data_IF_800189135080
#
_entry.id   IF_800189135080
#
_cell.length_a   1.000
_cell.length_b   1.000
_cell.length_c   1.000
_cell.angle_alpha   90.00
_cell.angle_beta   90.00
_cell.angle_gamma   90.00
#
_symmetry.space_group_name_H-M   'P 1'
#
loop_
_entity.id
_entity.type
_entity.pdbx_description
1 polymer ?
#
# COMPACT_ATOMS: atom_id res chain seq x y z
N UNK A 1 -6.00 -3.31 8.73
CA UNK A 1 -5.48 -4.82 8.65
C UNK A 1 -5.86 -5.48 6.93
N UNK A 2 -5.37 -6.25 6.47
CA UNK A 2 -5.50 -6.81 5.28
C UNK A 2 -6.04 -8.68 5.20
N UNK A 3 -6.28 -9.32 4.16
CA UNK A 3 -6.58 -10.35 4.25
C UNK A 3 -6.67 -10.88 2.60
N UNK A 4 -6.83 -11.84 2.58
CA UNK A 4 -6.68 -12.89 1.17
C UNK A 4 -7.86 -12.88 0.87
N UNK A 5 -8.03 -13.05 -0.69
CA UNK A 5 -9.59 -13.21 -1.27
C UNK A 5 -9.86 -14.44 -0.90
N UNK A 6 -8.82 -15.98 -0.29
CA UNK A 6 -9.67 -16.69 -0.40
C UNK A 6 -10.42 -16.82 1.14
N UNK A 7 -9.56 -16.40 2.24
CA UNK A 7 -10.08 -15.56 3.71
C UNK A 7 -11.18 -15.61 3.56
N UNK A 8 -11.66 -13.98 2.84
CA UNK A 8 -12.71 -13.36 2.44
C UNK A 8 -13.87 -14.41 1.53
N UNK A 9 -13.44 -15.14 0.86
CA UNK A 9 -14.69 -15.95 0.48
C UNK A 9 -14.79 -17.21 0.96
N UNK A 10 -13.91 -17.74 2.59
CA UNK A 10 -14.72 -18.71 3.33
C UNK A 10 -15.25 -17.80 4.03
N UNK A 11 -14.63 -17.21 4.71
CA UNK A 11 -15.57 -16.12 5.74
C UNK A 11 -16.88 -15.35 5.25
N UNK A 12 -17.30 -15.20 3.90
CA UNK A 12 -18.60 -14.90 3.76
C UNK A 12 -19.46 -16.56 3.30
N UNK A 13 -18.88 -17.05 2.88
CA UNK A 13 -19.26 -18.50 2.38
C UNK A 13 -19.98 -19.01 4.51
N UNK A 14 -18.77 -19.03 5.39
CA UNK A 14 -19.50 -19.45 6.45
C UNK A 14 -20.40 -18.98 7.08
N UNK A 15 -20.20 -17.36 6.91
CA UNK A 15 -21.52 -16.07 7.32
C UNK A 15 -23.03 -16.58 7.11
N UNK A 16 -23.23 -17.25 5.72
CA UNK A 16 -24.28 -17.39 5.08
C UNK A 16 -24.55 -18.85 5.20
N UNK A 17 -23.85 -20.00 5.69
CA UNK A 17 -24.25 -21.50 5.77
C UNK A 17 -24.45 -21.83 4.05
N UNK A 18 -23.52 -21.48 3.14
CA UNK A 18 -23.69 -21.70 1.90
C UNK A 18 -22.72 -23.09 1.84
N UNK A 19 -23.06 -23.65 0.83
CA UNK A 19 -22.86 -24.82 0.10
C UNK A 19 -21.86 -24.52 -0.99
N UNK A 20 -21.73 -23.42 -1.94
CA UNK A 20 -21.09 -23.43 -3.05
C UNK A 20 -20.08 -23.31 -3.48
N UNK A 21 -19.81 -24.43 -4.80
CA UNK A 21 -18.42 -24.35 -4.47
C UNK A 21 -17.12 -23.04 -4.67
N UNK A 22 -16.70 -22.65 -4.85
CA UNK A 22 -15.83 -21.59 -5.36
C UNK A 22 -14.82 -22.23 -6.94
N UNK A 23 -14.77 -21.31 -7.65
CA UNK A 23 -14.24 -21.75 -9.15
C UNK A 23 -13.47 -20.30 -8.71
N UNK A 24 -12.23 -20.93 -9.00
CA UNK A 24 -10.78 -19.99 -9.76
C UNK A 24 -11.07 -19.61 -11.09
N UNK A 25 -11.33 -18.35 -11.63
CA UNK A 25 -11.23 -18.07 -13.07
C UNK A 25 -9.91 -17.02 -13.17
N UNK A 26 -8.60 -17.32 -12.48
CA UNK A 26 -7.82 -16.21 -12.57
C UNK A 26 -7.78 -14.93 -12.36
N UNK A 27 -6.52 -14.26 -12.34
CA UNK A 27 -6.58 -12.64 -12.03
C UNK A 27 -6.74 -12.28 -13.83
N UNK A 28 -7.40 -11.26 -13.46
CA UNK A 28 -8.18 -10.16 -14.57
C UNK A 28 -7.11 -9.27 -15.01
N UNK A 29 -7.34 -8.96 -16.52
CA UNK A 29 -6.44 -7.61 -16.89
C UNK A 29 -6.69 -6.27 -15.72
N UNK A 30 -5.39 -6.34 -15.26
CA UNK A 30 -5.05 -4.44 -14.81
C UNK A 30 -5.17 -5.12 -13.30
N UNK A 31 -5.43 -6.54 -12.93
CA UNK A 31 -5.85 -6.55 -11.14
C UNK A 31 -4.15 -6.64 -10.98
N UNK A 32 -3.41 -6.29 -9.60
CA UNK A 32 -2.15 -6.38 -8.48
C UNK A 32 -2.66 -7.40 -7.80
N UNK A 33 -1.18 -7.98 -7.33
CA UNK A 33 -1.57 -9.31 -6.69
C UNK A 33 -1.87 -9.05 -5.08
N UNK A 34 -1.21 -7.40 -4.76
CA UNK A 34 -1.49 -7.01 -3.34
C UNK A 34 -1.67 -5.35 -4.06
N UNK A 35 -2.32 -4.51 -3.03
CA UNK A 35 -2.23 -2.90 -3.24
C UNK A 35 -1.58 -2.27 -2.30
N UNK A 36 -0.38 -1.52 -2.06
CA UNK A 36 0.29 -0.10 -2.00
C UNK A 36 -0.34 0.70 -1.48
N UNK A 37 -0.27 1.02 0.09
CA UNK A 37 -0.66 2.33 0.74
C UNK A 37 -0.30 3.12 0.69
N UNK A 38 1.31 3.23 0.62
CA UNK A 38 1.97 4.25 0.84
C UNK A 38 3.34 3.60 0.12
N UNK A 39 3.60 4.33 -0.96
CA UNK A 39 4.82 4.17 -1.79
C UNK A 39 6.44 4.50 -1.00
N UNK A 40 7.49 3.51 -1.50
CA UNK A 40 8.68 4.22 -0.80
C UNK A 40 9.34 5.47 -1.12
N UNK A 41 8.73 6.31 -1.86
CA UNK A 41 8.73 7.82 -1.79
C UNK A 41 8.13 8.80 -0.66
N UNK A 42 6.59 8.44 -0.82
CA UNK A 42 5.59 8.95 0.17
C UNK A 42 6.21 8.38 1.68
N UNK A 43 6.63 6.94 2.07
CA UNK A 43 7.21 6.75 3.22
C UNK A 43 8.29 8.09 3.68
N UNK A 44 9.51 8.13 2.93
CA UNK A 44 10.32 8.50 3.13
C UNK A 44 10.10 10.37 3.87
N UNK A 45 8.97 10.83 3.43
CA UNK A 45 8.46 12.03 4.17
C UNK A 45 7.13 11.75 4.66
N UNK A 46 6.67 11.05 5.11
CA UNK A 46 5.21 10.21 5.68
C UNK A 46 5.37 11.11 7.28
N UNK A 47 4.45 11.33 7.68
CA UNK A 47 4.52 11.47 8.98
C UNK A 47 3.36 10.29 10.30
N UNK A 48 3.89 9.46 10.94
CA UNK A 48 2.65 8.53 11.81
C UNK A 48 1.75 9.38 12.78
N UNK A 49 0.59 9.15 12.82
CA UNK A 49 -0.41 10.11 13.37
C UNK A 49 -0.63 8.83 14.38
N UNK A 50 -0.28 8.05 14.56
CA UNK A 50 -1.20 6.78 15.08
C UNK A 50 -1.75 6.00 13.94
N UNK A 51 -3.20 6.14 14.36
CA UNK A 51 -3.62 5.70 13.03
C UNK A 51 -3.74 5.78 11.84
N UNK A 52 -3.00 6.88 11.31
CA UNK A 52 -3.25 7.38 10.22
C UNK A 52 -1.74 7.87 9.68
N UNK A 53 -1.44 7.65 8.33
CA UNK A 53 0.01 8.70 7.81
C UNK A 53 -0.15 9.77 6.98
N UNK A 54 -0.16 11.20 7.21
CA UNK A 54 0.17 12.38 6.34
C UNK A 54 1.46 12.39 5.96
N UNK A 55 1.08 11.98 4.43
CA UNK A 55 1.97 12.38 3.25
C UNK A 55 2.31 14.05 3.22
N UNK A 56 2.98 15.00 3.14
CA UNK A 56 3.26 16.24 2.95
C UNK A 56 3.25 16.34 1.95
N UNK A 57 2.35 17.40 1.11
CA UNK A 57 2.78 18.15 0.03
C UNK A 57 3.94 18.43 -0.86
N UNK A 58 4.69 18.03 -1.48
CA UNK A 58 5.99 18.21 -1.77
C UNK A 58 6.01 20.09 -2.47
N UNK A 59 6.32 20.94 -1.40
CA UNK A 59 6.22 22.23 -2.01
C UNK A 59 8.10 22.18 -2.58
N UNK A 60 8.18 21.77 -3.19
CA UNK A 60 9.24 22.05 -4.55
C UNK A 60 8.63 23.62 -4.84
N UNK A 61 9.53 24.51 -3.69
CA UNK A 61 10.12 25.42 -4.11
C UNK A 61 11.04 24.88 -5.66
N UNK A 62 11.13 26.20 -6.38
CA UNK A 62 11.72 25.56 -7.68
C UNK A 62 13.45 25.40 -7.86
N UNK A 63 13.20 24.12 -7.04
CA UNK A 63 14.96 23.67 -7.02
C UNK A 63 15.16 22.59 -7.41
N UNK A 64 16.00 22.52 -8.53
CA UNK A 64 16.14 21.27 -9.04
C UNK A 64 17.60 20.85 -8.64
N UNK A 65 18.18 21.97 -7.49
CA UNK A 65 19.77 21.28 -6.84
C UNK A 65 19.63 20.27 -5.68
N UNK A 66 18.26 19.95 -5.22
CA UNK A 66 18.25 18.48 -4.34
C UNK A 66 18.20 17.39 -5.23
N UNK A 67 18.25 17.18 -6.41
CA UNK A 67 18.11 16.00 -6.87
C UNK A 67 19.46 15.69 -7.80
N UNK A 68 20.33 16.52 -7.70
CA UNK A 68 21.65 16.48 -8.38
C UNK A 68 23.11 16.14 -7.28
N UNK A 69 23.41 16.80 -6.28
CA UNK A 69 24.67 17.34 -5.51
C UNK A 69 24.62 16.45 -4.27
N UNK A 70 23.85 16.41 -3.44
CA UNK A 70 23.63 15.94 -2.29
C UNK A 70 22.75 14.54 -1.52
N UNK A 71 22.75 13.27 -2.45
CA UNK A 71 21.90 12.06 -1.41
C UNK A 71 21.63 12.09 -0.38
N UNK A 72 20.46 12.25 -0.12
CA UNK A 72 19.88 12.25 1.10
C UNK A 72 20.37 10.81 2.22
N UNK A 73 21.11 10.63 2.91
CA UNK A 73 21.80 9.13 3.78
C UNK A 73 20.77 8.64 4.51
N UNK A 74 19.72 9.83 5.26
CA UNK A 74 19.44 9.66 6.25
C UNK A 74 17.66 8.90 5.81
N UNK A 75 17.86 7.59 5.62
CA UNK A 75 16.11 6.76 5.36
C UNK A 75 15.55 7.23 6.78
N UNK A 76 14.34 7.18 6.43
CA UNK A 76 13.00 7.17 7.37
C UNK A 76 12.97 5.77 7.64
N UNK A 77 12.95 5.02 8.81
CA UNK A 77 12.68 4.35 8.75
C UNK A 77 11.18 3.14 8.61
N UNK A 78 10.59 3.96 8.28
CA UNK A 78 9.05 3.50 7.28
C UNK A 78 9.12 2.85 6.24
N UNK A 79 9.07 1.74 5.81
CA UNK A 79 9.26 0.88 4.75
C UNK A 79 7.54 0.70 4.07
N UNK A 80 7.71 0.68 2.89
CA UNK A 80 6.38 0.60 2.32
C UNK A 80 5.33 -0.31 2.71
N UNK A 81 4.14 -0.07 2.45
CA UNK A 81 3.14 -0.52 2.91
C UNK A 81 2.64 -1.46 2.14
N UNK A 82 2.42 -2.98 2.03
CA UNK A 82 1.84 -3.68 0.84
C UNK A 82 0.65 -4.54 1.98
#
# INVERSE_FOLDING_TARGET
>A
PACTIGILAQAVKSLFSSENPINVIGIRHGEKMYETLLTNEECTHAMDLGDFYRVPCDKRDLNYDKFFDKGDVTRNPLREFN
#
